data_IF_529515435774
#
_entry.id   IF_529515435774
#
_cell.length_a   1.000
_cell.length_b   1.000
_cell.length_c   1.000
_cell.angle_alpha   90.00
_cell.angle_beta   90.00
_cell.angle_gamma   90.00
#
_symmetry.space_group_name_H-M   'P 1'
#
loop_
_entity.id
_entity.type
_entity.pdbx_description
1 polymer ?
#
# COMPACT_ATOMS: atom_id res chain seq x y z
N UNK A 1 72.53 34.18 23.26
CA UNK A 1 72.34 34.67 21.77
C UNK A 1 70.46 33.99 22.05
N UNK A 2 69.73 34.73 21.66
CA UNK A 2 68.25 33.86 21.44
C UNK A 2 67.52 34.21 20.73
N UNK A 3 66.60 33.38 19.92
CA UNK A 3 65.13 34.09 19.41
C UNK A 3 64.41 32.67 19.21
N UNK A 4 63.58 32.47 19.61
CA UNK A 4 62.05 32.86 19.34
C UNK A 4 61.18 31.26 18.21
N UNK A 5 60.18 31.12 18.88
CA UNK A 5 58.88 30.76 18.49
C UNK A 5 58.52 31.15 17.19
N UNK A 6 57.73 29.69 16.73
CA UNK A 6 56.21 30.26 16.04
C UNK A 6 55.54 29.06 15.89
N UNK A 7 54.75 28.37 16.94
CA UNK A 7 53.22 27.62 16.03
C UNK A 7 52.77 28.05 15.13
N UNK A 8 52.62 27.41 14.36
CA UNK A 8 50.80 27.16 13.99
C UNK A 8 50.39 26.31 13.05
N UNK A 9 49.27 25.16 12.84
CA UNK A 9 48.97 25.10 11.25
C UNK A 9 48.80 23.43 11.53
N UNK A 10 47.39 22.96 12.08
CA UNK A 10 46.40 21.92 11.80
C UNK A 10 46.01 22.22 10.86
N UNK A 11 44.96 21.52 10.19
CA UNK A 11 44.21 20.76 9.64
C UNK A 11 44.80 20.53 7.62
N UNK A 12 45.15 19.59 7.34
CA UNK A 12 44.49 18.85 6.04
C UNK A 12 44.17 17.60 5.93
N UNK A 13 42.27 17.03 6.37
CA UNK A 13 42.02 16.12 6.43
C UNK A 13 42.29 15.57 5.23
N UNK A 14 42.94 14.39 4.89
CA UNK A 14 43.24 13.80 3.29
C UNK A 14 42.45 14.06 2.52
N UNK A 15 42.53 14.55 1.25
CA UNK A 15 41.94 14.48 0.21
C UNK A 15 41.42 13.14 -0.58
N UNK A 16 40.29 12.64 -0.69
CA UNK A 16 39.82 11.25 -1.49
C UNK A 16 40.72 11.44 -2.56
N UNK A 17 41.85 10.40 -2.73
CA UNK A 17 42.05 10.17 -4.05
C UNK A 17 40.67 9.50 -4.95
N UNK A 18 40.37 9.48 -5.17
CA UNK A 18 39.70 8.90 -6.80
C UNK A 18 40.79 8.82 -7.74
N UNK A 19 41.42 7.77 -6.98
CA UNK A 19 42.42 6.88 -8.35
C UNK A 19 41.70 5.43 -8.15
N UNK A 20 40.98 5.50 -9.36
CA UNK A 20 41.41 3.69 -10.36
C UNK A 20 40.03 3.85 -10.73
N UNK A 21 39.74 3.77 -12.37
CA UNK A 21 39.35 2.86 -13.11
C UNK A 21 37.97 3.59 -13.63
N UNK A 22 38.05 5.08 -14.51
CA UNK A 22 37.20 4.85 -15.53
C UNK A 22 37.46 3.66 -16.40
N UNK A 23 36.09 2.63 -16.66
CA UNK A 23 35.92 1.72 -17.69
C UNK A 23 34.43 1.48 -18.18
N UNK A 24 33.97 2.85 -18.45
CA UNK A 24 32.44 2.76 -19.15
C UNK A 24 31.67 3.97 -20.04
N UNK A 25 33.21 4.54 -20.29
CA UNK A 25 32.09 5.64 -21.49
C UNK A 25 32.92 5.52 -22.74
N UNK A 26 32.74 5.40 -23.89
CA UNK A 26 33.41 5.17 -25.12
C UNK A 26 33.40 6.40 -26.02
N UNK A 27 33.79 7.82 -24.88
CA UNK A 27 33.75 9.08 -25.43
C UNK A 27 34.76 9.40 -25.61
N UNK A 28 35.47 9.79 -26.79
CA UNK A 28 36.61 10.30 -27.18
C UNK A 28 37.25 11.60 -26.46
N UNK A 29 38.52 11.44 -26.02
CA UNK A 29 39.00 12.70 -24.67
C UNK A 29 38.83 13.94 -25.25
N UNK A 30 39.08 14.57 -26.18
CA UNK A 30 38.84 15.64 -26.96
C UNK A 30 37.50 15.90 -26.52
N UNK A 31 36.72 15.39 -25.99
CA UNK A 31 34.60 15.34 -25.12
C UNK A 31 34.81 15.53 -24.08
N UNK A 32 35.53 15.19 -23.42
CA UNK A 32 36.06 14.96 -21.72
C UNK A 32 36.18 15.83 -21.03
N UNK A 33 35.85 16.50 -20.32
CA UNK A 33 36.11 17.83 -19.74
C UNK A 33 36.28 17.35 -18.25
N UNK A 34 37.89 17.40 -17.89
CA UNK A 34 38.47 17.22 -16.70
C UNK A 34 38.77 18.09 -15.91
N UNK A 35 39.16 17.70 -14.77
CA UNK A 35 39.88 18.41 -13.36
C UNK A 35 38.61 19.48 -12.71
N UNK A 36 39.49 20.69 -12.27
CA UNK A 36 38.47 21.57 -11.76
C UNK A 36 37.66 22.10 -12.01
N UNK A 37 37.40 22.05 -13.63
CA UNK A 37 36.62 22.80 -14.24
C UNK A 37 35.28 22.14 -14.17
N UNK A 38 35.84 20.42 -14.52
CA UNK A 38 35.00 19.33 -14.49
C UNK A 38 33.93 19.63 -12.75
N UNK A 39 34.62 19.68 -11.66
CA UNK A 39 34.26 19.87 -10.80
C UNK A 39 33.21 21.21 -10.17
N UNK A 40 33.36 21.87 -10.91
CA UNK A 40 32.53 23.18 -11.08
C UNK A 40 31.31 23.06 -12.06
N UNK A 41 31.45 22.41 -12.45
CA UNK A 41 30.42 22.08 -13.77
C UNK A 41 28.94 20.84 -13.71
N UNK A 42 29.61 19.74 -13.30
CA UNK A 42 29.17 18.44 -12.62
C UNK A 42 28.80 19.01 -11.40
N UNK A 43 27.31 18.68 -12.04
CA UNK A 43 25.75 18.63 -11.08
C UNK A 43 25.61 17.74 -10.61
N UNK A 44 25.96 17.48 -9.09
CA UNK A 44 25.30 15.87 -8.97
C UNK A 44 23.95 15.89 -8.21
N UNK A 45 23.39 15.62 -9.97
CA UNK A 45 21.91 15.70 -9.63
C UNK A 45 21.52 14.54 -9.40
N UNK A 46 21.83 13.60 -9.02
CA UNK A 46 21.19 12.34 -8.41
C UNK A 46 21.84 11.64 -6.94
N UNK A 47 20.58 11.13 -6.73
CA UNK A 47 21.19 10.53 -5.22
C UNK A 47 22.23 9.07 -5.66
N UNK A 48 22.46 8.73 -4.61
CA UNK A 48 23.93 7.84 -4.88
C UNK A 48 23.51 6.59 -3.63
N UNK A 49 23.37 5.29 -4.33
CA UNK A 49 22.65 4.00 -3.77
C UNK A 49 23.35 3.81 -2.12
N UNK A 50 24.60 4.13 -1.54
CA UNK A 50 24.80 4.18 -0.13
C UNK A 50 24.05 4.75 0.61
N UNK A 51 23.83 6.09 0.09
CA UNK A 51 22.80 7.15 0.36
C UNK A 51 21.34 6.79 0.81
N UNK A 52 21.24 6.34 -0.29
CA UNK A 52 19.74 6.06 -0.26
C UNK A 52 19.32 4.67 0.81
N UNK A 53 20.34 3.54 0.32
CA UNK A 53 19.72 2.84 1.83
C UNK A 53 20.45 2.87 3.10
N UNK A 54 21.20 3.73 3.78
CA UNK A 54 21.01 4.53 4.87
C UNK A 54 20.08 5.61 5.29
N UNK A 55 19.25 5.86 4.36
CA UNK A 55 17.82 7.17 4.57
C UNK A 55 16.95 5.56 5.01
N UNK A 56 16.90 4.44 3.67
CA UNK A 56 15.71 3.59 4.53
C UNK A 56 16.15 2.51 5.54
N UNK A 57 17.66 2.41 5.85
CA UNK A 57 17.79 1.70 7.26
C UNK A 57 17.24 2.46 8.75
N UNK A 58 17.51 3.94 8.95
CA UNK A 58 16.88 4.69 9.16
C UNK A 58 15.51 4.81 9.80
N UNK A 59 14.83 4.85 8.86
CA UNK A 59 13.17 5.01 8.79
C UNK A 59 12.94 3.40 9.38
N UNK A 60 13.55 2.49 8.73
CA UNK A 60 13.12 0.57 9.37
C UNK A 60 13.29 0.87 10.68
N UNK A 61 14.63 1.50 11.59
CA UNK A 61 14.83 1.32 12.62
C UNK A 61 14.22 2.25 13.36
N UNK A 62 13.38 3.57 12.46
CA UNK A 62 12.17 4.49 13.41
C UNK A 62 10.96 3.43 13.68
N UNK A 63 10.67 2.41 12.27
CA UNK A 63 9.09 1.94 12.59
C UNK A 63 9.44 1.13 13.73
N UNK A 64 10.70 -0.01 13.96
CA UNK A 64 10.72 -0.76 14.46
C UNK A 64 10.53 -0.56 16.14
N UNK A 65 11.42 0.64 16.09
CA UNK A 65 11.29 1.35 17.36
C UNK A 65 9.95 1.60 17.97
N UNK A 66 8.71 1.75 17.04
CA UNK A 66 7.34 2.70 17.33
C UNK A 66 6.49 0.96 16.41
N UNK A 67 6.82 -0.20 16.67
CA UNK A 67 6.71 -1.48 16.58
C UNK A 67 5.31 -1.51 15.10
N UNK A 68 5.73 -0.97 14.42
CA UNK A 68 5.33 -0.75 12.79
C UNK A 68 5.98 -1.55 11.92
N UNK A 69 5.45 -1.98 10.67
CA UNK A 69 6.45 -2.09 9.41
C UNK A 69 6.22 -1.92 8.44
N UNK A 70 6.49 -0.85 7.44
CA UNK A 70 6.55 -0.14 6.32
C UNK A 70 7.32 -0.14 4.96
N UNK A 71 7.06 0.08 4.05
CA UNK A 71 7.99 -0.14 3.04
C UNK A 71 8.17 1.52 2.49
N UNK A 72 9.33 1.21 2.27
CA UNK A 72 10.24 2.70 1.76
C UNK A 72 10.70 2.17 -0.16
N UNK A 73 10.54 3.92 -0.66
CA UNK A 73 10.78 4.13 -1.62
C UNK A 73 11.87 5.25 -1.91
N UNK A 74 12.90 5.13 -2.48
CA UNK A 74 13.96 6.05 -2.47
C UNK A 74 13.93 6.32 -4.69
N UNK A 75 13.80 7.59 -4.74
CA UNK A 75 14.06 7.74 -6.24
C UNK A 75 14.73 8.96 -6.33
N UNK A 76 15.75 8.93 -7.42
CA UNK A 76 16.55 9.63 -8.11
C UNK A 76 15.76 10.90 -8.67
N UNK A 77 16.73 12.02 -9.09
CA UNK A 77 16.24 13.22 -9.30
C UNK A 77 14.95 13.19 -11.07
N UNK A 78 15.55 11.83 -11.18
CA UNK A 78 14.78 11.82 -12.96
C UNK A 78 14.07 10.68 -12.46
N UNK A 79 13.33 10.34 -11.10
CA UNK A 79 12.12 9.59 -11.00
C UNK A 79 12.31 8.02 -11.08
N UNK A 80 13.73 7.52 -11.25
CA UNK A 80 13.99 6.33 -11.73
C UNK A 80 14.30 5.81 -9.51
N UNK A 81 14.15 4.19 -9.79
CA UNK A 81 14.35 3.71 -8.92
C UNK A 81 15.33 3.20 -8.20
N UNK A 82 16.22 4.48 -6.70
CA UNK A 82 17.11 3.90 -6.60
C UNK A 82 17.80 3.31 -5.33
N UNK A 83 16.60 2.93 -4.71
CA UNK A 83 16.30 2.15 -3.95
C UNK A 83 14.93 1.62 -3.27
N UNK A 84 14.46 0.29 -3.02
CA UNK A 84 13.05 0.19 -2.35
C UNK A 84 12.98 -1.00 -1.07
N UNK A 85 12.75 -0.62 -0.14
CA UNK A 85 12.61 -1.85 0.56
C UNK A 85 11.59 -2.13 1.15
N UNK A 86 11.22 -2.91 2.14
CA UNK A 86 9.61 -3.88 2.29
C UNK A 86 10.11 -4.48 3.32
N UNK A 87 9.59 -4.04 5.12
CA UNK A 87 9.11 -4.95 5.44
C UNK A 87 8.41 -6.35 6.03
N UNK A 88 8.99 -7.31 6.92
CA UNK A 88 8.03 -8.57 6.83
C UNK A 88 6.67 -8.17 6.77
N UNK A 89 5.55 -8.80 6.18
CA UNK A 89 4.43 -8.49 6.52
C UNK A 89 3.51 -7.84 5.68
N UNK A 90 4.61 -6.73 5.07
CA UNK A 90 3.98 -5.60 4.13
C UNK A 90 2.73 -6.22 2.85
N UNK A 91 2.11 -5.51 2.70
CA UNK A 91 1.11 -6.25 1.33
C UNK A 91 1.46 -5.35 0.29
N UNK A 92 1.17 -5.72 -1.18
CA UNK A 92 1.89 -5.18 -2.20
C UNK A 92 1.21 -3.36 -2.15
N UNK A 93 0.41 -2.96 -2.21
CA UNK A 93 -0.21 -2.15 -1.65
C UNK A 93 0.63 -0.56 -0.68
N UNK A 94 1.40 -1.33 0.09
CA UNK A 94 2.57 -0.39 0.95
C UNK A 94 3.16 -0.37 0.07
N UNK A 95 4.06 -0.93 -0.80
CA UNK A 95 4.97 -1.07 -2.07
C UNK A 95 4.77 0.23 -2.68
N UNK A 96 3.24 -0.19 -3.68
CA UNK A 96 3.11 1.24 -4.67
C UNK A 96 2.05 2.16 -3.71
N UNK A 97 2.23 2.70 -2.61
CA UNK A 97 1.74 3.86 -1.94
C UNK A 97 3.20 4.44 -1.59
N UNK A 98 3.96 3.80 -1.31
CA UNK A 98 5.35 4.60 -1.05
C UNK A 98 6.14 4.78 -2.15
N UNK A 99 5.81 4.17 -3.57
CA UNK A 99 6.17 4.77 -4.68
C UNK A 99 5.49 5.92 -4.95
N UNK A 100 4.09 6.15 -5.18
CA UNK A 100 3.40 7.04 -5.34
C UNK A 100 3.59 8.31 -4.48
N UNK A 101 3.65 8.28 -3.24
CA UNK A 101 4.49 9.61 -2.51
C UNK A 101 5.88 9.65 -2.56
N UNK A 102 6.41 9.16 -3.01
CA UNK A 102 8.33 9.29 -3.83
C UNK A 102 7.97 10.22 -4.76
N UNK A 103 6.92 9.88 -6.13
CA UNK A 103 6.62 10.59 -7.22
C UNK A 103 6.27 11.73 -7.11
N UNK A 104 5.43 11.65 -5.90
CA UNK A 104 4.19 13.25 -5.81
C UNK A 104 5.24 14.13 -5.45
N UNK A 105 6.44 13.83 -4.47
CA UNK A 105 6.96 14.68 -3.95
C UNK A 105 8.32 15.29 -4.77
N UNK A 106 8.42 14.36 -5.73
CA UNK A 106 9.70 14.65 -6.71
C UNK A 106 8.67 15.63 -7.35
N UNK A 107 7.76 15.61 -8.30
CA UNK A 107 6.96 16.09 -9.40
C UNK A 107 6.54 17.74 -8.84
N UNK A 108 6.12 17.21 -7.64
CA UNK A 108 6.00 18.66 -6.81
C UNK A 108 7.06 19.49 -6.42
N UNK A 109 8.15 19.23 -6.06
CA UNK A 109 9.38 19.55 -5.70
C UNK A 109 9.30 20.37 -3.91
N UNK A 110 7.92 19.17 -3.50
CA UNK A 110 7.53 19.70 -1.79
C UNK A 110 7.36 18.50 -1.53
N UNK A 111 6.95 18.55 0.24
CA UNK A 111 6.03 17.16 0.90
C UNK A 111 4.53 16.91 0.46
N UNK A 112 4.83 15.38 0.01
CA UNK A 112 3.08 15.09 -0.75
C UNK A 112 2.37 15.19 0.50
N UNK A 113 2.12 15.74 1.46
CA UNK A 113 1.64 16.13 2.99
C UNK A 113 0.94 17.12 2.00
N UNK A 114 1.51 18.44 1.29
CA UNK A 114 0.81 19.65 1.13
C UNK A 114 -0.38 19.30 0.19
N UNK A 115 0.04 18.75 -1.04
CA UNK A 115 -1.45 17.74 -1.40
C UNK A 115 -2.37 17.53 -1.02
N UNK A 116 -2.17 16.32 0.18
CA UNK A 116 -3.17 16.01 1.31
C UNK A 116 -3.92 17.21 1.88
N UNK A 117 -3.33 18.34 2.08
CA UNK A 117 -4.07 19.11 2.89
C UNK A 117 -5.02 19.85 1.49
N UNK A 118 -4.51 20.05 0.86
CA UNK A 118 -5.23 21.42 -0.52
C UNK A 118 -6.52 20.32 -0.79
N UNK A 119 -6.57 18.79 -0.82
CA UNK A 119 -7.30 17.81 -0.76
C UNK A 119 -8.56 18.16 0.46
N UNK A 120 -7.92 18.14 1.78
CA UNK A 120 -9.11 18.42 2.69
C UNK A 120 -9.89 19.54 2.42
N UNK A 121 -9.19 20.83 2.25
CA UNK A 121 -9.58 21.65 1.92
C UNK A 121 -10.55 21.67 1.01
N UNK A 122 -10.60 20.89 -0.43
CA UNK A 122 -11.34 21.05 -1.78
C UNK A 122 -11.04 19.79 -2.30
N UNK A 123 -11.86 18.54 -2.03
CA UNK A 123 -11.71 17.61 -2.33
C UNK A 123 -12.10 17.36 -3.81
N UNK A 124 -12.73 18.50 -4.43
CA UNK A 124 -12.56 18.65 -6.21
C UNK A 124 -11.22 18.36 -7.10
N UNK A 125 -9.99 18.72 -6.21
CA UNK A 125 -8.35 19.21 -6.64
C UNK A 125 -8.35 17.42 -6.87
N UNK A 126 -8.98 16.29 -6.09
CA UNK A 126 -8.10 15.07 -5.89
C UNK A 126 -8.44 14.67 -6.99
N UNK A 127 -9.31 14.78 -8.03
CA UNK A 127 -9.69 14.12 -9.51
C UNK A 127 -9.10 14.74 -10.11
N UNK A 128 -8.43 15.81 -10.27
CA UNK A 128 -7.09 16.67 -11.00
C UNK A 128 -5.70 15.84 -10.78
N UNK A 129 -5.52 15.53 -9.22
CA UNK A 129 -4.10 14.97 -8.94
C UNK A 129 -3.94 13.98 -9.55
N UNK A 130 -5.37 12.82 -9.32
CA UNK A 130 -4.90 11.68 -9.87
C UNK A 130 -4.71 11.70 -11.26
N UNK A 131 -5.31 12.54 -12.04
CA UNK A 131 -4.88 12.55 -13.61
C UNK A 131 -3.61 12.95 -13.95
N UNK A 132 -2.70 13.94 -13.20
CA UNK A 132 -1.48 14.46 -13.42
C UNK A 132 -0.97 12.82 -12.61
N UNK A 133 -1.18 12.10 -11.81
CA UNK A 133 -0.32 11.00 -11.87
C UNK A 133 -0.01 11.19 -10.19
N UNK A 134 -0.54 12.43 -9.56
CA UNK A 134 -0.08 12.63 -8.06
C UNK A 134 -1.00 12.04 -7.28
N UNK A 135 -0.62 11.54 -5.86
CA UNK A 135 -1.00 10.70 -4.91
C UNK A 135 -1.07 11.66 -3.37
N UNK A 136 -2.15 12.68 -3.46
CA UNK A 136 -2.10 13.24 -2.04
C UNK A 136 -2.40 12.66 -0.49
N UNK A 137 -1.42 11.94 -0.93
CA UNK A 137 -1.17 11.03 1.01
C UNK A 137 0.12 11.99 1.32
N UNK A 138 0.30 11.91 2.92
CA UNK A 138 1.50 12.04 3.64
C UNK A 138 2.51 11.22 3.61
N UNK A 139 3.90 11.15 3.35
CA UNK A 139 4.82 9.82 3.47
C UNK A 139 6.06 10.31 2.56
N UNK A 140 5.60 11.14 1.11
CA UNK A 140 6.60 11.43 0.37
C UNK A 140 7.51 12.97 0.90
N UNK A 141 8.64 13.08 0.90
CA UNK A 141 9.59 14.26 1.07
C UNK A 141 10.47 14.23 -0.05
N UNK A 142 11.23 15.63 -0.33
CA UNK A 142 12.27 15.69 -1.54
C UNK A 142 13.01 15.77 -0.83
N UNK A 143 14.62 15.32 -1.47
CA UNK A 143 15.98 15.06 -0.98
C UNK A 143 16.64 16.38 -1.40
N UNK A 144 16.96 17.32 -0.57
CA UNK A 144 17.58 18.58 -1.43
C UNK A 144 18.96 18.69 -0.60
N UNK A 145 19.66 18.90 -1.14
CA UNK A 145 20.94 18.90 -0.60
C UNK A 145 21.84 20.29 -1.41
N UNK A 146 22.87 21.00 -1.18
CA UNK A 146 22.95 22.45 -1.40
C UNK A 146 22.11 23.57 -2.17
N UNK A 147 21.06 23.46 -1.96
CA UNK A 147 19.57 23.89 -2.49
C UNK A 147 19.20 23.42 -3.90
N UNK A 148 20.09 22.35 -4.39
CA UNK A 148 19.83 21.27 -5.46
C UNK A 148 18.96 20.20 -5.15
N UNK A 149 17.53 19.64 -5.41
CA UNK A 149 17.22 18.61 -5.43
C UNK A 149 17.70 16.59 -6.43
N UNK A 150 18.16 16.61 -5.33
CA UNK A 150 18.81 15.29 -5.91
C UNK A 150 18.12 14.01 -5.49
N UNK A 151 16.72 13.87 -5.33
CA UNK A 151 16.20 12.78 -5.07
C UNK A 151 14.65 12.84 -4.38
N UNK A 152 13.82 12.00 -4.53
CA UNK A 152 13.07 11.84 -3.30
C UNK A 152 12.95 10.30 -1.99
N UNK A 153 11.83 10.80 -1.03
CA UNK A 153 11.80 9.52 -0.48
C UNK A 153 10.30 9.40 -0.18
N UNK A 154 9.94 8.31 -0.09
CA UNK A 154 8.51 7.83 -0.07
C UNK A 154 8.13 6.18 1.01
N UNK A 155 7.37 7.02 1.87
CA UNK A 155 7.07 5.91 3.12
C UNK A 155 5.58 5.24 2.94
N UNK A 156 5.25 4.43 3.10
CA UNK A 156 4.02 3.05 3.15
C UNK A 156 3.63 2.55 3.54
N UNK A 157 2.64 2.21 4.51
CA UNK A 157 2.35 0.87 4.77
C UNK A 157 1.95 1.22 6.69
N UNK A 158 1.79 1.96 6.97
CA UNK A 158 1.28 2.37 8.75
C UNK A 158 0.47 3.72 8.86
N UNK A 159 -0.68 3.26 9.62
CA UNK A 159 -1.73 4.44 9.82
C UNK A 159 -0.49 5.63 10.57
N UNK A 160 -1.23 6.85 10.70
CA UNK A 160 -0.63 8.09 11.30
C UNK A 160 -1.13 7.79 13.02
N UNK A 161 -0.22 7.98 13.66
CA UNK A 161 -0.63 8.31 15.02
C UNK A 161 0.46 9.31 15.57
N UNK A 162 0.18 10.58 14.89
CA UNK A 162 0.64 11.81 15.05
C UNK A 162 0.68 12.24 16.94
N UNK A 163 1.49 12.91 17.59
CA UNK A 163 3.04 13.49 16.32
C UNK A 163 4.03 12.22 16.51
N UNK A 164 4.01 10.97 17.29
CA UNK A 164 4.40 9.80 17.76
C UNK A 164 4.56 9.19 15.84
N UNK A 165 3.93 8.88 15.35
CA UNK A 165 4.52 8.35 14.25
C UNK A 165 3.46 8.80 12.92
N UNK A 166 4.08 8.01 11.71
CA UNK A 166 3.54 8.75 10.73
C UNK A 166 4.46 8.28 9.40
N UNK A 167 4.05 7.98 8.47
CA UNK A 167 4.96 7.77 7.26
C UNK A 167 6.00 9.02 6.80
N UNK A 168 5.37 9.61 7.04
CA UNK A 168 5.81 11.29 6.63
C UNK A 168 6.89 11.06 7.95
N UNK A 169 6.81 11.37 9.27
CA UNK A 169 7.49 11.31 10.20
C UNK A 169 9.05 10.83 10.11
N UNK A 170 8.75 9.22 9.85
CA UNK A 170 9.62 8.05 9.13
C UNK A 170 10.72 8.97 8.63
N UNK A 171 9.91 9.22 7.13
CA UNK A 171 11.03 10.05 6.23
C UNK A 171 11.74 11.02 6.86
N UNK A 172 11.32 11.75 7.68
CA UNK A 172 11.60 12.70 7.99
C UNK A 172 12.82 12.95 9.06
N UNK A 173 12.98 11.66 10.04
CA UNK A 173 13.57 11.03 10.86
C UNK A 173 14.65 10.74 10.34
N UNK A 174 14.65 10.04 9.22
CA UNK A 174 15.54 9.55 8.70
C UNK A 174 16.60 10.05 7.70
N UNK A 175 15.75 11.27 7.14
CA UNK A 175 16.63 12.40 6.41
C UNK A 175 17.50 13.37 7.39
N UNK A 176 16.95 13.30 8.24
CA UNK A 176 17.36 14.39 9.32
C UNK A 176 18.87 13.54 10.13
N UNK A 177 18.52 12.47 10.08
CA UNK A 177 20.16 11.13 10.87
C UNK A 177 20.73 10.86 9.81
N UNK A 178 20.83 11.27 8.47
CA UNK A 178 21.36 10.94 7.79
C UNK A 178 22.16 12.31 6.63
N UNK A 179 21.62 13.21 6.61
CA UNK A 179 21.63 14.50 6.00
C UNK A 179 21.81 15.48 7.00
N UNK A 180 21.50 15.16 8.13
CA UNK A 180 21.74 16.41 9.50
C UNK A 180 20.59 17.29 9.64
N UNK A 181 20.82 18.21 10.54
CA UNK A 181 19.72 19.25 11.03
C UNK A 181 19.46 20.04 10.07
N UNK A 182 19.75 20.38 9.19
CA UNK A 182 19.32 21.33 8.19
C UNK A 182 17.75 20.52 7.32
N UNK A 183 18.06 19.82 7.45
CA UNK A 183 16.41 18.63 6.96
C UNK A 183 15.18 20.27 7.39
N UNK A 184 14.29 20.29 5.99
CA UNK A 184 12.91 21.27 7.16
C UNK A 184 12.02 20.63 7.73
N UNK A 185 11.30 21.25 8.76
CA UNK A 185 10.55 20.26 9.56
C UNK A 185 9.11 20.20 8.85
N UNK A 186 8.35 19.37 9.08
CA UNK A 186 7.23 18.69 7.97
C UNK A 186 6.17 20.19 8.21
N UNK A 187 5.22 19.89 7.22
CA UNK A 187 3.87 20.59 6.84
C UNK A 187 3.28 20.16 8.34
N UNK A 188 2.44 21.10 8.83
CA UNK A 188 1.41 20.84 9.96
C UNK A 188 0.49 20.57 9.11
N UNK A 189 0.00 19.80 10.12
CA UNK A 189 -1.48 19.45 9.70
C UNK A 189 -2.90 20.07 9.93
N UNK A 190 -3.99 20.15 8.91
CA UNK A 190 -5.00 21.05 9.26
C UNK A 190 -6.39 19.88 9.59
N UNK A 191 -6.94 20.71 10.29
CA UNK A 191 -8.11 19.81 10.70
C UNK A 191 -8.51 19.00 10.15
N UNK A 192 -9.49 17.90 10.14
CA UNK A 192 -9.43 17.25 9.07
C UNK A 192 -11.55 17.82 8.82
N UNK A 193 -11.95 17.19 7.69
CA UNK A 193 -13.09 17.95 7.53
C UNK A 193 -14.35 18.01 9.11
N UNK A 194 -15.13 18.27 8.60
CA UNK A 194 -16.15 18.41 9.91
C UNK A 194 -17.15 16.85 9.37
N UNK A 195 -17.12 15.90 10.17
CA UNK A 195 -17.61 14.51 9.18
C UNK A 195 -19.20 14.57 9.42
N UNK A 196 -20.17 14.63 8.37
CA UNK A 196 -21.19 14.98 8.54
C UNK A 196 -21.76 13.23 9.04
N UNK A 197 -21.50 12.37 8.82
CA UNK A 197 -21.82 10.89 9.64
C UNK A 197 -20.60 9.97 10.32
N UNK A 198 -20.70 10.82 11.64
CA UNK A 198 -19.38 9.88 12.29
C UNK A 198 -20.04 8.79 12.93
N UNK A 199 -18.99 7.84 12.35
CA UNK A 199 -19.13 6.05 12.36
C UNK A 199 -20.38 5.45 12.71
N UNK A 200 -21.57 6.34 11.95
CA UNK A 200 -22.66 5.54 12.47
C UNK A 200 -22.73 4.50 11.05
N UNK A 201 -21.71 4.12 10.18
CA UNK A 201 -22.22 3.21 9.10
C UNK A 201 -20.95 1.81 9.69
N UNK A 202 -22.18 0.95 10.02
CA UNK A 202 -21.18 -0.28 10.90
C UNK A 202 -19.61 -1.17 10.09
N UNK A 203 -19.04 -1.20 10.67
CA UNK A 203 -17.66 -1.76 9.87
C UNK A 203 -17.63 -3.49 10.24
N UNK A 204 -17.74 -3.50 9.37
CA UNK A 204 -17.39 -5.60 9.54
C UNK A 204 -15.87 -5.47 10.04
N UNK A 205 -15.99 -6.70 11.01
CA UNK A 205 -14.55 -7.52 11.11
C UNK A 205 -14.75 -8.69 10.86
N UNK A 206 -13.21 -9.57 10.59
CA UNK A 206 -13.20 -10.96 10.84
C UNK A 206 -12.75 -11.23 12.50
N UNK A 207 -13.80 -12.52 12.62
CA UNK A 207 -13.38 -12.96 13.88
C UNK A 207 -13.15 -14.24 13.59
N UNK A 208 -11.56 -14.67 13.98
CA UNK A 208 -11.52 -16.18 13.80
C UNK A 208 -11.06 -16.68 15.52
N UNK A 209 -11.81 -17.86 16.00
CA UNK A 209 -11.48 -18.06 17.36
C UNK A 209 -10.15 -18.69 17.50
N UNK A 210 -9.58 -19.64 16.59
CA UNK A 210 -8.80 -20.28 16.53
C UNK A 210 -7.59 -20.36 15.32
N UNK A 211 -6.38 -20.61 15.32
CA UNK A 211 -5.52 -21.22 13.94
C UNK A 211 -5.79 -22.71 13.92
N UNK A 212 -5.83 -22.92 12.21
CA UNK A 212 -6.36 -24.72 12.33
C UNK A 212 -5.80 -25.44 12.51
N UNK A 213 -6.15 -26.54 12.44
CA UNK A 213 -5.02 -27.82 11.94
C UNK A 213 -5.60 -28.65 11.25
N UNK A 214 -5.21 -29.46 10.55
CA UNK A 214 -5.17 -30.53 9.83
C UNK A 214 -5.64 -31.99 9.99
N UNK A 215 -6.27 -32.58 8.71
CA UNK A 215 -7.01 -33.92 9.50
C UNK A 215 -6.56 -34.78 8.86
N UNK A 216 -5.23 -34.86 8.11
CA UNK A 216 -4.54 -35.86 7.60
C UNK A 216 -3.42 -37.09 9.06
N UNK A 217 -3.55 -37.44 8.43
CA UNK A 217 -2.38 -38.59 9.26
C UNK A 217 -0.66 -38.13 9.04
N UNK A 218 -0.23 -38.21 10.52
CA UNK A 218 1.36 -37.20 10.72
C UNK A 218 2.13 -37.43 9.77
N UNK A 219 2.16 -38.64 9.14
CA UNK A 219 2.94 -39.43 8.13
C UNK A 219 2.87 -38.52 6.78
N UNK A 220 2.15 -38.41 6.67
CA UNK A 220 1.49 -37.37 5.39
C UNK A 220 1.75 -35.52 5.90
N UNK A 221 1.84 -35.21 6.95
CA UNK A 221 2.27 -33.74 7.71
C UNK A 221 3.65 -33.42 8.08
N UNK A 222 3.75 -32.79 6.47
CA UNK A 222 5.20 -32.21 7.29
C UNK A 222 5.07 -30.72 7.82
N UNK A 223 5.50 -30.88 8.92
CA UNK A 223 6.01 -30.10 10.08
C UNK A 223 7.25 -29.00 9.84
N UNK A 224 6.97 -28.82 10.87
CA UNK A 224 8.35 -27.62 11.57
C UNK A 224 9.04 -26.44 10.43
N UNK A 225 9.92 -26.36 10.66
CA UNK A 225 10.87 -25.12 10.11
C UNK A 225 11.21 -25.77 8.46
N UNK A 226 10.98 -26.69 7.55
CA UNK A 226 10.81 -27.31 6.38
C UNK A 226 9.56 -26.73 5.75
N UNK A 227 8.40 -26.81 6.63
CA UNK A 227 7.02 -26.26 6.16
C UNK A 227 7.39 -24.74 5.65
N UNK A 228 7.98 -24.10 6.32
CA UNK A 228 7.83 -22.47 5.96
C UNK A 228 8.65 -22.13 4.74
N UNK A 229 9.66 -23.18 4.00
CA UNK A 229 10.20 -22.84 2.79
C UNK A 229 10.13 -23.00 1.91
N UNK A 230 9.15 -23.91 1.53
CA UNK A 230 8.22 -24.50 0.56
C UNK A 230 6.84 -24.08 -0.07
N UNK A 231 5.72 -23.77 0.73
CA UNK A 231 4.44 -23.42 0.38
C UNK A 231 3.99 -22.03 -0.03
N UNK A 232 3.63 -21.61 -1.43
CA UNK A 232 2.57 -20.96 -1.82
C UNK A 232 1.64 -21.36 -2.28
N UNK A 233 0.06 -21.47 -1.51
CA UNK A 233 -1.39 -21.65 -1.61
C UNK A 233 -1.67 -22.62 -2.12
N UNK A 234 -2.98 -22.79 -0.41
CA UNK A 234 -4.33 -23.75 -1.00
C UNK A 234 -4.67 -22.87 -1.74
N UNK A 235 -5.68 -23.48 -2.92
CA UNK A 235 -6.27 -22.93 -3.75
C UNK A 235 -7.68 -23.15 -3.51
N UNK A 236 -9.12 -22.23 -4.24
CA UNK A 236 -10.45 -22.86 -4.19
C UNK A 236 -10.28 -23.72 -4.96
N UNK A 237 -10.74 -24.79 -4.35
CA UNK A 237 -11.43 -25.90 -5.71
C UNK A 237 -12.55 -25.49 -6.53
N UNK A 238 -12.55 -26.46 -8.51
CA UNK A 238 -13.62 -25.99 -8.63
C UNK A 238 -15.26 -26.45 -8.08
N UNK A 239 -14.91 -27.69 -7.37
CA UNK A 239 -16.17 -28.08 -6.66
C UNK A 239 -17.07 -27.50 -5.79
N UNK A 240 -16.01 -26.73 -4.78
CA UNK A 240 -16.47 -25.82 -3.89
C UNK A 240 -16.67 -24.29 -4.24
N UNK A 241 -16.13 -23.88 -5.40
CA UNK A 241 -16.90 -22.81 -6.17
C UNK A 241 -17.83 -23.06 -6.65
N UNK A 242 -18.14 -24.44 -7.47
CA UNK A 242 -19.54 -24.74 -7.65
C UNK A 242 -20.68 -24.46 -6.74
N UNK A 243 -20.02 -25.48 -5.84
CA UNK A 243 -21.30 -25.56 -4.77
C UNK A 243 -21.88 -23.97 -3.89
N UNK A 244 -20.43 -22.95 -3.89
CA UNK A 244 -20.80 -21.59 -3.25
C UNK A 244 -21.91 -21.03 -4.27
N UNK A 245 -21.89 -20.82 -5.43
CA UNK A 245 -22.32 -20.40 -6.93
C UNK A 245 -23.99 -20.74 -6.67
N UNK A 246 -23.93 -21.74 -6.93
CA UNK A 246 -25.12 -23.06 -6.82
C UNK A 246 -26.13 -22.42 -5.55
N UNK A 247 -25.25 -22.58 -4.38
CA UNK A 247 -25.96 -21.87 -2.98
C UNK A 247 -26.44 -20.36 -3.15
N UNK A 248 -25.50 -20.04 -3.74
CA UNK A 248 -25.54 -18.03 -3.73
C UNK A 248 -27.14 -17.75 -5.05
N UNK A 249 -26.56 -18.35 -5.69
CA UNK A 249 -28.08 -18.67 -7.12
C UNK A 249 -29.23 -18.95 -6.45
N UNK A 250 -29.19 -20.05 -5.55
CA UNK A 250 -30.43 -20.71 -4.97
C UNK A 250 -31.01 -19.72 -4.31
N UNK A 251 -30.42 -19.06 -3.11
CA UNK A 251 -30.49 -18.08 -2.33
C UNK A 251 -31.08 -16.51 -2.87
N UNK A 252 -30.28 -15.96 -4.43
CA UNK A 252 -30.88 -14.74 -4.83
C UNK A 252 -31.98 -15.34 -5.22
N UNK A 253 -31.94 -16.15 -6.12
CA UNK A 253 -33.60 -17.11 -6.95
C UNK A 253 -34.93 -16.84 -5.82
N UNK A 254 -34.70 -17.39 -4.67
CA UNK A 254 -35.67 -17.20 -3.42
C UNK A 254 -36.08 -16.08 -3.21
N UNK A 255 -34.86 -14.80 -3.01
CA UNK A 255 -35.43 -13.71 -2.61
C UNK A 255 -35.84 -12.68 -3.80
N UNK A 256 -36.48 -13.50 -5.47
CA UNK A 256 -37.13 -12.73 -6.10
C UNK A 256 -35.81 -11.92 -7.57
N UNK A 257 -34.28 -12.36 -6.87
CA UNK A 257 -33.69 -11.45 -7.73
C UNK A 257 -32.63 -12.16 -8.28
N UNK A 258 -31.84 -12.08 -9.14
CA UNK A 258 -30.95 -12.37 -10.33
C UNK A 258 -29.56 -12.10 -9.75
N UNK A 259 -28.46 -12.64 -10.32
CA UNK A 259 -27.24 -12.17 -9.99
C UNK A 259 -26.16 -12.67 -11.13
N UNK A 260 -24.95 -12.36 -10.85
CA UNK A 260 -23.81 -12.12 -11.81
C UNK A 260 -22.90 -12.67 -10.41
N UNK A 261 -21.99 -13.84 -10.43
CA UNK A 261 -21.16 -13.74 -9.57
C UNK A 261 -19.44 -14.46 -9.93
N UNK A 262 -18.37 -13.99 -9.75
CA UNK A 262 -17.06 -15.04 -10.00
C UNK A 262 -16.43 -14.96 -8.38
N UNK A 263 -15.26 -15.90 -8.91
CA UNK A 263 -15.00 -17.02 -7.73
C UNK A 263 -13.48 -17.01 -8.41
N UNK A 264 -12.60 -16.15 -7.70
CA UNK A 264 -10.70 -16.47 -7.91
C UNK A 264 -10.29 -16.83 -6.93
N UNK A 265 -9.43 -17.28 -7.62
CA UNK A 265 -8.02 -18.39 -6.53
C UNK A 265 -7.60 -17.06 -5.78
N UNK A 266 -6.31 -17.60 -4.99
CA UNK A 266 -5.54 -16.82 -4.14
C UNK A 266 -4.39 -16.03 -4.80
N UNK A 267 -4.50 -16.53 -6.10
CA UNK A 267 -3.59 -15.70 -6.96
C UNK A 267 -4.29 -14.98 -7.88
N UNK A 268 -5.08 -14.69 -7.80
CA UNK A 268 -6.38 -14.11 -8.39
C UNK A 268 -7.18 -14.48 -9.99
N UNK A 269 -6.86 -15.31 -9.95
CA UNK A 269 -7.11 -16.31 -11.07
C UNK A 269 -8.34 -16.96 -11.27
N UNK A 270 -9.29 -17.12 -12.37
CA UNK A 270 -10.50 -17.43 -12.76
C UNK A 270 -10.97 -18.81 -11.81
N UNK A 271 -11.52 -19.33 -11.64
CA UNK A 271 -11.84 -19.97 -10.95
C UNK A 271 -13.50 -20.47 -11.22
N UNK A 272 -14.56 -19.67 -11.23
CA UNK A 272 -16.32 -20.18 -11.44
C UNK A 272 -16.93 -18.41 -11.77
N UNK A 273 -17.45 -18.43 -12.91
CA UNK A 273 -18.42 -17.67 -12.83
C UNK A 273 -19.69 -17.97 -13.63
N UNK A 274 -20.32 -17.15 -13.05
CA UNK A 274 -22.34 -17.53 -13.12
C UNK A 274 -22.81 -16.21 -13.30
N UNK A 275 -23.73 -16.22 -14.30
CA UNK A 275 -24.62 -15.57 -14.70
C UNK A 275 -26.16 -15.37 -14.87
N UNK A 276 -26.79 -15.21 -13.98
CA UNK A 276 -28.17 -15.35 -14.29
C UNK A 276 -29.12 -14.54 -14.95
N UNK A 277 -30.09 -15.30 -15.68
CA UNK A 277 -30.66 -14.27 -16.58
C UNK A 277 -31.35 -13.14 -15.97
N UNK A 278 -31.43 -12.01 -17.01
CA UNK A 278 -31.44 -10.98 -17.04
C UNK A 278 -30.51 -9.54 -16.31
N UNK A 279 -29.20 -10.29 -16.60
CA UNK A 279 -27.87 -9.54 -15.83
C UNK A 279 -27.37 -9.25 -17.04
N UNK A 280 -27.34 -7.60 -16.96
CA UNK A 280 -26.58 -6.74 -17.52
C UNK A 280 -25.21 -5.88 -17.54
N UNK A 281 -24.41 -5.91 -18.40
CA UNK A 281 -22.85 -5.99 -18.73
C UNK A 281 -22.27 -5.22 -16.89
N UNK A 282 -22.85 -4.59 -16.70
CA UNK A 282 -22.08 -3.80 -15.53
C UNK A 282 -22.55 -4.49 -14.03
N UNK A 283 -23.23 -5.64 -14.43
CA UNK A 283 -23.17 -6.82 -12.95
C UNK A 283 -22.51 -7.49 -13.34
N UNK A 284 -21.79 -7.98 -14.54
CA UNK A 284 -20.62 -9.10 -14.94
C UNK A 284 -19.55 -8.36 -13.77
N UNK A 285 -19.56 -7.06 -14.68
CA UNK A 285 -18.13 -6.82 -14.74
C UNK A 285 -17.80 -5.97 -12.98
N UNK A 286 -18.95 -5.53 -12.62
CA UNK A 286 -18.88 -5.19 -10.93
C UNK A 286 -18.63 -6.51 -10.02
N UNK A 287 -18.95 -7.80 -9.99
CA UNK A 287 -18.90 -8.87 -9.53
C UNK A 287 -17.57 -8.98 -9.71
N UNK A 288 -17.08 -9.20 -10.73
CA UNK A 288 -15.10 -9.71 -10.83
C UNK A 288 -14.87 -8.35 -10.25
N UNK A 289 -15.24 -7.05 -10.18
CA UNK A 289 -14.11 -5.94 -9.45
C UNK A 289 -14.73 -6.27 -7.82
N UNK A 290 -15.50 -6.52 -7.61
CA UNK A 290 -14.99 -6.76 -6.40
C UNK A 290 -14.69 -8.08 -5.50
N UNK A 291 -14.72 -9.18 -6.22
CA UNK A 291 -13.85 -10.74 -6.15
C UNK A 291 -12.08 -9.76 -6.39
N UNK A 292 -11.52 -9.59 -6.93
CA UNK A 292 -10.69 -8.33 -7.04
C UNK A 292 -10.30 -8.05 -6.09
N UNK A 293 -11.42 -6.77 -5.77
CA UNK A 293 -10.98 -6.06 -4.52
C UNK A 293 -10.80 -6.60 -3.25
N UNK A 294 -11.70 -7.81 -3.10
CA UNK A 294 -11.55 -8.17 -1.90
C UNK A 294 -10.12 -8.94 -1.27
N UNK A 295 -9.92 -9.67 -2.93
CA UNK A 295 -8.33 -10.30 -2.78
C UNK A 295 -7.61 -9.35 -2.33
N UNK A 296 -7.22 -8.34 -2.97
CA UNK A 296 -6.01 -7.13 -2.69
C UNK A 296 -6.28 -6.55 -1.60
N UNK A 297 -7.35 -6.08 -1.08
CA UNK A 297 -7.61 -5.80 0.13
C UNK A 297 -7.99 -6.64 1.36
N UNK A 298 -7.67 -7.86 0.90
CA UNK A 298 -8.11 -8.71 2.32
C UNK A 298 -9.03 -8.43 3.13
N UNK A 299 -10.07 -7.95 2.54
CA UNK A 299 -11.31 -7.54 3.56
C UNK A 299 -12.54 -7.71 2.25
N UNK A 300 -13.70 -7.77 3.12
CA UNK A 300 -15.30 -7.66 2.52
C UNK A 300 -15.03 -6.14 1.91
N UNK A 301 -15.72 -5.83 0.59
CA UNK A 301 -15.59 -4.63 -0.21
C UNK A 301 -16.48 -3.62 0.88
N UNK A 302 -17.71 -4.46 1.44
CA UNK A 302 -18.88 -3.73 2.25
C UNK A 302 -17.92 -2.76 4.07
N UNK A 303 -16.67 -3.12 3.90
CA UNK A 303 -15.68 -2.36 5.15
C UNK A 303 -15.51 -1.09 4.14
N UNK A 304 -15.17 -0.82 2.98
CA UNK A 304 -14.66 0.01 2.41
C UNK A 304 -15.77 0.99 2.06
N UNK A 305 -17.04 0.22 1.70
CA UNK A 305 -18.28 1.42 1.29
C UNK A 305 -18.32 1.86 2.95
N UNK A 306 -18.55 1.27 4.01
CA UNK A 306 -18.31 1.61 5.79
C UNK A 306 -17.40 2.94 5.79
N UNK A 307 -16.10 2.83 5.63
CA UNK A 307 -15.02 3.66 5.80
C UNK A 307 -15.13 4.92 4.70
N UNK A 308 -15.99 4.81 3.56
CA UNK A 308 -16.01 6.20 2.81
C UNK A 308 -17.03 7.05 3.61
N UNK A 309 -18.41 6.18 4.02
CA UNK A 309 -19.43 7.01 4.56
C UNK A 309 -18.99 7.79 6.04
N UNK A 310 -18.45 7.00 6.65
CA UNK A 310 -17.45 7.75 7.79
C UNK A 310 -16.76 8.47 7.39
N UNK A 311 -15.69 8.61 5.68
CA UNK A 311 -14.82 9.74 5.46
C UNK A 311 -15.05 10.79 5.45
N UNK A 312 -14.75 11.82 6.59
CA UNK A 312 -15.52 13.40 6.19
C UNK A 312 -14.20 13.93 5.25
N UNK A 313 -13.34 13.17 4.16
CA UNK A 313 -12.05 13.41 3.41
C UNK A 313 -12.72 13.39 2.08
N UNK A 314 -13.53 12.63 1.82
CA UNK A 314 -13.93 12.05 0.26
C UNK A 314 -13.73 10.75 0.22
N UNK A 315 -12.99 10.15 -1.24
CA UNK A 315 -13.09 9.33 -1.20
C UNK A 315 -11.60 8.80 -1.34
N UNK A 316 -11.55 7.69 -0.33
CA UNK A 316 -10.01 7.67 -0.24
C UNK A 316 -9.28 7.14 -1.25
N UNK A 317 -8.17 7.80 -1.71
CA UNK A 317 -7.31 7.81 -2.14
C UNK A 317 -6.88 6.58 -3.03
N UNK A 318 -6.46 5.33 -2.03
CA UNK A 318 -6.32 4.22 -2.75
C UNK A 318 -7.58 3.79 -3.50
N UNK A 319 -8.36 3.75 -3.40
CA UNK A 319 -9.75 3.40 -3.94
C UNK A 319 -9.89 3.44 -5.54
N UNK A 320 -9.58 4.84 -5.91
CA UNK A 320 -9.23 5.07 -7.34
C UNK A 320 -8.19 4.61 -7.57
N UNK A 321 -7.00 4.92 -7.25
CA UNK A 321 -5.63 4.64 -8.09
C UNK A 321 -5.43 3.26 -8.07
N UNK A 322 -6.08 2.26 -6.99
CA UNK A 322 -5.88 0.37 -7.20
C UNK A 322 -7.42 -0.38 -8.05
N UNK A 323 -7.82 0.99 -8.52
CA UNK A 323 -9.15 0.00 -9.09
C UNK A 323 -10.40 -0.36 -8.21
N UNK A 324 -9.85 -0.16 -7.31
CA UNK A 324 -10.75 -1.20 -6.19
C UNK A 324 -12.72 -0.30 -6.21
N UNK A 325 -13.77 -1.31 -5.87
CA UNK A 325 -14.64 -1.22 -6.24
C UNK A 325 -15.69 -1.58 -4.63
N UNK A 326 -15.80 -0.68 -4.49
CA UNK A 326 -15.97 -0.82 -2.73
C UNK A 326 -17.97 -1.42 -2.27
N UNK A 327 -18.97 -1.36 -3.26
CA UNK A 327 -19.98 -1.83 -2.76
C UNK A 327 -19.75 -2.93 -2.56
N UNK A 328 -20.54 -3.52 -1.63
CA UNK A 328 -20.84 -4.50 -0.85
C UNK A 328 -21.11 -6.05 -1.98
N UNK A 329 -20.75 -6.93 -1.61
CA UNK A 329 -20.61 -8.10 -2.61
C UNK A 329 -18.90 -9.39 -2.41
N UNK A 330 -18.32 -8.40 -2.20
CA UNK A 330 -16.79 -8.84 -2.51
C UNK A 330 -16.57 -9.76 -1.04
N UNK A 331 -16.42 -10.59 -1.01
CA UNK A 331 -15.55 -11.75 0.42
C UNK A 331 -14.46 -12.03 -0.34
N UNK A 332 -13.23 -12.60 0.58
CA UNK A 332 -12.16 -13.32 0.75
C UNK A 332 -12.62 -14.48 0.88
N UNK A 333 -11.91 -15.53 0.67
CA UNK A 333 -12.63 -16.60 0.42
C UNK A 333 -11.63 -17.12 2.00
N UNK A 334 -11.92 -17.59 3.09
CA UNK A 334 -10.98 -17.77 4.58
C UNK A 334 -11.04 -18.95 4.81
N UNK A 335 -10.67 -20.18 4.49
CA UNK A 335 -10.39 -21.57 5.04
C UNK A 335 -9.59 -22.03 6.10
N UNK A 336 -10.04 -22.08 7.55
CA UNK A 336 -8.69 -22.33 8.23
C UNK A 336 -7.53 -21.36 8.31
N UNK A 337 -8.34 -20.27 8.08
CA UNK A 337 -7.01 -19.17 8.76
C UNK A 337 -6.07 -18.84 7.54
N UNK A 338 -6.58 -19.23 6.52
CA UNK A 338 -5.83 -19.25 4.94
C UNK A 338 -6.53 -18.76 4.03
N UNK A 339 -6.37 -17.93 2.80
CA UNK A 339 -7.06 -17.25 2.28
C UNK A 339 -6.75 -17.96 0.88
N UNK A 340 -7.85 -19.04 0.97
CA UNK A 340 -7.60 -19.85 -0.62
C UNK A 340 -8.44 -18.92 -2.16
N UNK A 341 -9.27 -17.65 -1.89
CA UNK A 341 -9.33 -17.40 -2.91
C UNK A 341 -10.20 -16.12 -2.54
N UNK A 342 -11.09 -15.65 -3.53
CA UNK A 342 -11.86 -14.43 -3.29
C UNK A 342 -13.72 -14.83 -4.32
N UNK A 343 -14.65 -14.50 -3.72
CA UNK A 343 -15.61 -14.26 -4.16
C UNK A 343 -16.23 -12.82 -4.60
N UNK A 344 -16.70 -12.25 -5.63
CA UNK A 344 -17.73 -11.24 -6.17
C UNK A 344 -19.14 -11.45 -6.33
N UNK A 345 -20.00 -10.48 -5.56
CA UNK A 345 -21.53 -11.10 -6.30
C UNK A 345 -21.89 -9.89 -6.82
N UNK A 346 -22.80 -9.62 -7.90
CA UNK A 346 -22.68 -8.42 -8.60
C UNK A 346 -24.23 -8.70 -9.00
N UNK A 347 -25.29 -7.62 -8.96
CA UNK A 347 -26.69 -7.50 -10.19
C UNK A 347 -27.98 -7.48 -8.92
N UNK A 348 -27.76 -7.18 -7.71
CA UNK A 348 -28.45 -7.13 -6.69
C UNK A 348 -29.38 -8.42 -6.43
N UNK A 349 -28.66 -8.99 -5.94
CA UNK A 349 -29.11 -10.83 -5.31
C UNK A 349 -30.20 -10.27 -4.35
N UNK A 350 -31.21 -10.71 -4.50
CA UNK A 350 -32.57 -10.44 -3.57
C UNK A 350 -32.67 -8.69 -3.34
N UNK A 351 -32.55 -7.71 -4.42
CA UNK A 351 -33.20 -6.70 -3.96
C UNK A 351 -31.44 -5.22 -2.94
N UNK A 352 -30.19 -6.10 -3.62
CA UNK A 352 -29.05 -5.56 -3.25
C UNK A 352 -28.30 -6.18 -2.26
N UNK A 353 -28.70 -7.59 -2.33
CA UNK A 353 -28.26 -9.04 -0.98
C UNK A 353 -26.84 -9.35 -1.42
N UNK A 354 -26.29 -8.82 -2.54
CA UNK A 354 -25.10 -9.58 -2.80
C UNK A 354 -24.33 -10.21 -2.02
N UNK A 355 -23.51 -9.30 -1.42
CA UNK A 355 -23.03 -9.65 0.09
C UNK A 355 -23.46 -11.39 1.22
N UNK A 356 -24.91 -11.08 0.95
CA UNK A 356 -25.55 -12.25 1.92
C UNK A 356 -25.58 -13.42 0.64
N UNK A 357 -25.70 -13.09 -0.53
CA UNK A 357 -25.59 -14.18 -1.33
C UNK A 357 -24.43 -15.28 -1.14
N UNK A 358 -23.14 -14.12 -0.96
CA UNK A 358 -22.09 -14.46 -1.04
C UNK A 358 -21.99 -15.59 0.59
N UNK A 359 -22.15 -14.94 1.27
CA UNK A 359 -22.24 -15.53 2.51
C UNK A 359 -22.89 -16.71 3.06
N UNK A 360 -23.98 -17.07 2.70
CA UNK A 360 -24.11 -18.13 2.62
C UNK A 360 -24.46 -19.06 1.70
N UNK A 361 -23.77 -18.76 0.29
CA UNK A 361 -22.84 -19.78 -0.32
C UNK A 361 -21.75 -20.64 0.69
N UNK A 362 -21.02 -19.17 1.06
CA UNK A 362 -19.30 -19.90 1.82
C UNK A 362 -19.94 -20.29 3.14
N UNK A 363 -20.78 -20.22 3.68
CA UNK A 363 -21.82 -20.68 5.08
C UNK A 363 -22.34 -22.04 4.79
N UNK A 364 -22.75 -22.51 3.58
CA UNK A 364 -23.14 -23.80 3.19
C UNK A 364 -22.11 -24.30 2.65
N UNK A 365 -20.96 -24.21 1.79
CA UNK A 365 -19.62 -25.12 1.46
C UNK A 365 -19.26 -25.38 2.83
N UNK A 366 -18.35 -24.63 3.38
CA UNK A 366 -17.44 -24.88 4.52
C UNK A 366 -18.04 -24.46 5.70
N UNK A 367 -19.45 -24.60 6.31
CA UNK A 367 -19.95 -24.50 7.56
C UNK A 367 -19.26 -24.12 8.43
N UNK A 368 -18.52 -24.30 9.83
CA UNK A 368 -18.06 -23.18 10.32
C UNK A 368 -16.47 -23.09 10.27
N UNK A 369 -15.53 -23.75 9.10
CA UNK A 369 -14.71 -23.91 8.69
C UNK A 369 -13.72 -22.08 8.14
N UNK A 370 -14.72 -21.91 7.72
CA UNK A 370 -15.02 -20.66 6.74
C UNK A 370 -14.96 -19.36 7.57
N UNK A 371 -14.22 -18.31 7.64
CA UNK A 371 -14.35 -16.73 8.34
C UNK A 371 -15.26 -16.08 7.29
N UNK A 372 -16.32 -15.98 8.21
CA UNK A 372 -17.35 -14.88 7.84
C UNK A 372 -17.05 -13.60 8.02
N UNK A 373 -17.65 -12.32 7.92
CA UNK A 373 -17.38 -10.63 8.42
C UNK A 373 -18.75 -10.88 9.20
N UNK A 374 -18.37 -10.37 10.41
CA UNK A 374 -19.46 -10.02 11.17
C UNK A 374 -19.61 -8.03 10.99
N UNK A 375 -21.37 -7.92 11.54
CA UNK A 375 -21.49 -6.60 10.89
C UNK A 375 -21.98 -6.65 12.52
N UNK A 376 -21.51 -5.23 12.89
CA UNK A 376 -22.41 -4.32 14.41
C UNK A 376 -24.28 -4.04 13.76
N UNK A 377 -24.47 -4.14 15.26
CA UNK A 377 -26.07 -3.59 15.62
C UNK A 377 -25.71 -2.23 14.81
N UNK A 378 -26.77 -2.29 14.14
CA UNK A 378 -27.20 -0.77 13.30
C UNK A 378 -27.49 -0.02 14.58
N UNK A 379 -27.01 1.10 15.15
CA UNK A 379 -27.12 2.30 16.17
C UNK A 379 -28.12 2.77 15.97
N UNK A 380 -29.44 2.56 16.68
CA UNK A 380 -31.35 3.41 16.11
C UNK A 380 -30.44 4.81 15.92
N UNK A 381 -30.85 5.75 15.09
CA UNK A 381 -31.02 6.88 14.89
C UNK A 381 -32.02 7.39 16.50
N UNK A 382 -31.72 8.44 17.55
CA UNK A 382 -32.13 9.08 17.96
C UNK A 382 -32.44 10.41 17.60
#
# INVERSE_FOLDING_TARGET
MRIRIVELGLAAIGAFALSSLAAAQNVPEQFVVSGKNAERIQDFTTINLATAERIAEACEKAATAENVQISIMVLDNDGNHVYMDRMDGQGYLNIVTADMKARTALMDRQPSKLRMNQVIEDPTRELQYIQLGMFANSGGLPIVVNKQMIGAVGVGGSAPRVPVWSDEICAQKALVEVLGPSVPPLAKDIPPRRNPNPGNAPVPRFAATATPKSTLPAEFVVGGKGAANVFDGNQISLAAAKKIARVCRDWAASKGGSMSLYIIDNAGEFVHMERMDGQVFNNIRTALLKAQTALKTRQPTSIRTAQLKNDPDGIPRQLSYFGFFTNSGGIPIVVDGQMIGAIGVGGGAGGGGDENCAIEGLKATFGDHVTLPVYPAAKQAN
#
